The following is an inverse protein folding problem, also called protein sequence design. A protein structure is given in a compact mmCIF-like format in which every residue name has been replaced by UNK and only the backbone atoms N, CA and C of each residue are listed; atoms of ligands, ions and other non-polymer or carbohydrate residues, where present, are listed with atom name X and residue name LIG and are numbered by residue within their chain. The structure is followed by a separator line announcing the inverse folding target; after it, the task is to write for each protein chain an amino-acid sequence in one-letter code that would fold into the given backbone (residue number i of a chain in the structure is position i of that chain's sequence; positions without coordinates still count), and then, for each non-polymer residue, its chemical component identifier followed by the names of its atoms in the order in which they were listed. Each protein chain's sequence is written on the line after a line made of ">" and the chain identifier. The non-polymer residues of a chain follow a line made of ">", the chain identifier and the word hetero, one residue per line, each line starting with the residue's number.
data_IF_438075925387
#
_entry.id   IF_438075925387
#
_cell.length_a   1.000
_cell.length_b   1.000
_cell.length_c   1.000
_cell.angle_alpha   90.00
_cell.angle_beta   90.00
_cell.angle_gamma   90.00
#
_symmetry.space_group_name_H-M   'P 1'
#
loop_
_entity.id
_entity.type
_entity.pdbx_description
1 polymer ?
#
# COMPACT_ATOMS: atom_id res chain seq x y z
N UNK A 1 -22.14 49.96 -47.11
CA UNK A 1 -21.10 50.08 -45.63
C UNK A 1 -21.05 48.40 -45.23
N UNK A 2 -20.29 47.43 -45.39
CA UNK A 2 -20.73 46.19 -45.07
C UNK A 2 -19.44 45.70 -44.36
N UNK A 3 -20.12 45.47 -43.39
CA UNK A 3 -19.85 44.50 -41.57
C UNK A 3 -19.13 43.59 -41.86
N UNK A 4 -17.77 43.59 -41.88
CA UNK A 4 -17.26 42.25 -41.79
C UNK A 4 -17.45 41.86 -40.13
N UNK A 5 -17.47 40.58 -39.86
CA UNK A 5 -17.70 40.15 -38.48
C UNK A 5 -16.49 38.86 -38.84
N UNK A 6 -15.68 39.30 -38.11
CA UNK A 6 -14.33 38.17 -37.71
C UNK A 6 -15.59 37.21 -36.74
N UNK A 7 -14.95 35.78 -37.22
CA UNK A 7 -14.86 34.95 -36.37
C UNK A 7 -13.70 34.44 -35.62
N UNK A 8 -13.53 34.35 -34.72
CA UNK A 8 -12.15 34.00 -33.76
C UNK A 8 -12.49 32.92 -33.40
N UNK A 9 -12.30 31.83 -34.05
CA UNK A 9 -11.87 30.14 -33.88
C UNK A 9 -10.76 30.29 -32.96
N UNK A 10 -11.58 30.33 -31.61
CA UNK A 10 -10.63 29.91 -30.13
C UNK A 10 -9.88 28.26 -30.42
N UNK A 11 -9.22 28.08 -31.24
CA UNK A 11 -8.78 26.60 -31.04
C UNK A 11 -8.13 26.27 -29.99
N UNK A 12 -8.67 25.55 -29.20
CA UNK A 12 -8.37 24.75 -27.77
C UNK A 12 -7.41 23.97 -28.01
N UNK A 13 -5.99 24.04 -27.54
CA UNK A 13 -5.00 22.91 -27.97
C UNK A 13 -5.01 22.21 -26.60
N UNK A 14 -5.74 20.92 -26.94
CA UNK A 14 -5.38 20.10 -26.09
C UNK A 14 -4.13 19.25 -26.18
N UNK A 15 -3.09 20.21 -25.03
CA UNK A 15 -1.86 19.86 -24.80
C UNK A 15 -2.10 18.09 -24.19
N UNK A 16 -2.12 17.16 -25.12
CA UNK A 16 -1.48 16.05 -24.41
C UNK A 16 -0.38 15.72 -24.14
N UNK A 17 0.09 15.84 -22.51
CA UNK A 17 0.78 15.99 -21.89
C UNK A 17 1.82 14.34 -21.78
N UNK A 18 2.33 14.46 -23.23
CA UNK A 18 3.05 12.94 -23.37
C UNK A 18 3.97 12.55 -22.14
N UNK A 19 3.54 12.62 -21.01
CA UNK A 19 4.40 12.53 -19.74
C UNK A 19 3.54 11.41 -18.90
N UNK A 20 4.18 9.94 -18.41
CA UNK A 20 3.46 9.17 -17.75
C UNK A 20 2.87 9.82 -16.28
N UNK A 21 1.91 9.17 -15.73
CA UNK A 21 1.49 9.35 -14.70
C UNK A 21 2.63 9.08 -13.57
N UNK A 22 2.96 10.26 -12.65
CA UNK A 22 4.11 9.98 -11.60
C UNK A 22 2.69 9.99 -10.18
N UNK A 23 3.21 8.74 -9.07
CA UNK A 23 2.53 8.70 -7.97
C UNK A 23 3.56 8.18 -6.66
N UNK A 24 3.28 8.49 -5.54
CA UNK A 24 4.15 8.36 -4.45
C UNK A 24 3.05 7.18 -3.56
N UNK A 25 3.68 5.99 -3.35
CA UNK A 25 3.49 4.94 -2.98
C UNK A 25 3.88 4.53 -1.18
N UNK A 26 3.35 4.06 -0.57
CA UNK A 26 3.93 3.80 0.91
C UNK A 26 3.57 2.59 1.59
N UNK A 27 4.55 1.68 2.06
CA UNK A 27 3.92 0.74 2.71
C UNK A 27 4.37 0.83 4.34
N UNK A 28 3.47 0.48 5.08
CA UNK A 28 3.86 0.24 6.77
C UNK A 28 3.01 -0.48 7.51
N UNK A 29 3.49 -1.21 8.06
CA UNK A 29 3.04 -2.01 9.21
C UNK A 29 3.36 -1.58 10.35
N UNK A 30 2.14 -0.86 11.19
CA UNK A 30 1.69 0.14 12.22
C UNK A 30 1.73 -0.52 13.56
N UNK A 31 1.83 -1.93 13.76
CA UNK A 31 1.84 -2.58 15.06
C UNK A 31 0.82 -2.29 15.42
N UNK A 32 -0.53 -1.84 15.44
CA UNK A 32 -1.30 -1.39 16.04
C UNK A 32 -1.49 0.30 16.41
N UNK A 33 -0.70 0.87 15.81
CA UNK A 33 -0.29 2.36 15.85
C UNK A 33 0.70 2.08 17.35
N UNK A 34 1.10 0.88 17.84
CA UNK A 34 1.88 0.67 19.44
C UNK A 34 3.89 0.87 18.59
N UNK A 35 4.34 1.90 19.49
CA UNK A 35 5.93 1.75 19.05
C UNK A 35 6.69 0.92 20.01
N UNK A 36 7.62 1.07 19.37
CA UNK A 36 9.01 0.06 20.16
C UNK A 36 8.97 0.44 22.09
N UNK A 37 8.99 1.82 21.94
CA UNK A 37 9.12 2.21 23.56
C UNK A 37 7.54 1.55 24.36
N UNK A 38 6.20 0.94 23.83
CA UNK A 38 5.27 0.32 24.14
C UNK A 38 4.02 1.24 24.00
N UNK A 39 4.11 2.26 23.93
CA UNK A 39 2.82 3.77 23.73
C UNK A 39 2.11 3.43 22.42
N UNK A 40 1.19 3.20 22.29
CA UNK A 40 -0.13 3.24 21.63
C UNK A 40 -0.09 5.28 21.10
N UNK A 41 -0.04 5.18 19.64
CA UNK A 41 0.07 6.63 19.09
C UNK A 41 0.21 7.24 17.92
N UNK A 42 -1.44 7.06 17.94
CA UNK A 42 -1.44 7.56 16.04
C UNK A 42 -1.50 8.68 15.91
N UNK A 43 -1.16 9.73 16.76
CA UNK A 43 -0.50 11.41 15.99
C UNK A 43 0.96 10.89 15.56
N UNK A 44 1.84 10.03 16.15
CA UNK A 44 2.92 9.84 15.68
C UNK A 44 3.30 8.97 14.58
N UNK A 45 2.25 7.90 13.86
CA UNK A 45 2.27 7.42 12.86
C UNK A 45 1.67 8.38 11.75
N UNK A 46 0.57 9.55 12.02
CA UNK A 46 -0.04 10.59 11.14
C UNK A 46 1.29 11.20 10.71
N UNK A 47 1.77 11.60 12.00
CA UNK A 47 3.50 12.40 11.18
C UNK A 47 4.03 12.01 10.35
N UNK A 48 4.09 10.86 10.51
CA UNK A 48 5.43 10.09 9.36
C UNK A 48 4.40 9.95 8.42
N UNK A 49 3.12 9.74 7.92
CA UNK A 49 2.37 9.41 6.81
C UNK A 49 2.20 10.75 6.18
N UNK A 50 2.04 12.01 6.97
CA UNK A 50 2.03 13.51 6.43
C UNK A 50 3.47 13.93 6.12
N UNK A 51 4.36 13.80 6.50
CA UNK A 51 5.65 13.88 6.38
C UNK A 51 6.02 12.95 4.87
N UNK A 52 5.50 12.24 4.84
CA UNK A 52 6.09 11.31 3.71
C UNK A 52 4.91 12.18 2.37
N UNK A 53 3.90 12.24 3.11
CA UNK A 53 2.84 13.13 1.38
C UNK A 53 2.34 11.92 0.65
N UNK A 54 1.98 10.31 1.08
CA UNK A 54 2.24 9.52 -0.39
C UNK A 54 0.42 10.00 -0.82
N UNK A 55 0.59 9.26 -2.05
CA UNK A 55 -1.00 9.45 -2.70
C UNK A 55 -1.62 8.47 -1.98
N UNK A 56 -1.23 7.06 -2.10
CA UNK A 56 -1.68 6.53 -0.82
C UNK A 56 -0.77 5.36 0.37
N UNK A 57 -1.03 4.99 1.27
CA UNK A 57 -0.15 4.18 1.80
C UNK A 57 -1.18 2.69 2.32
N UNK A 58 -0.74 1.78 2.23
CA UNK A 58 -1.00 0.37 2.71
C UNK A 58 -0.77 0.24 3.80
N UNK A 59 -1.51 0.32 5.16
CA UNK A 59 -0.92 -0.57 6.55
C UNK A 59 -1.64 -1.81 6.78
N UNK A 60 -0.23 -2.36 7.91
CA UNK A 60 -0.53 -3.67 7.93
C UNK A 60 -1.02 -3.41 9.60
N UNK A 61 -1.56 -4.70 10.43
CA UNK A 61 -1.73 -4.56 11.97
C UNK A 61 -2.46 -3.46 12.70
N UNK A 62 -3.41 -3.36 11.81
CA UNK A 62 -4.76 -2.23 12.23
C UNK A 62 -5.70 -2.93 13.48
N UNK A 63 -5.55 -2.32 14.18
CA UNK A 63 -7.12 -2.56 15.13
C UNK A 63 -7.78 -1.76 14.86
N UNK A 64 -9.43 -2.79 15.35
CA UNK A 64 -10.65 -1.67 15.00
C UNK A 64 -11.35 -2.22 16.23
N UNK A 65 -11.13 -1.12 17.23
CA UNK A 65 -12.56 -1.36 18.49
C UNK A 65 -11.98 -2.20 19.54
N UNK A 66 -10.29 -2.77 19.87
CA UNK A 66 -10.26 -3.60 20.39
C UNK A 66 -9.94 -3.14 21.94
N UNK A 67 -9.62 -3.99 22.67
CA UNK A 67 -9.60 -3.36 24.23
C UNK A 67 -8.44 -2.90 24.36
N UNK A 68 -7.31 -2.98 23.53
CA UNK A 68 -5.81 -2.62 23.66
C UNK A 68 -5.87 -1.50 23.13
N UNK A 69 -6.39 -0.95 22.28
CA UNK A 69 -6.43 -0.02 21.84
C UNK A 69 -7.25 1.29 22.34
N UNK A 70 -8.51 0.68 23.64
CA UNK A 70 -9.13 1.75 24.24
C UNK A 70 -10.40 2.07 23.07
N UNK A 71 -10.91 0.74 22.47
CA UNK A 71 -12.21 0.62 21.60
C UNK A 71 -12.11 1.77 20.59
N UNK A 72 -10.71 2.64 20.01
CA UNK A 72 -10.11 3.12 19.12
C UNK A 72 -10.32 2.04 17.53
N UNK A 73 -10.58 2.54 16.50
CA UNK A 73 -10.08 2.23 15.69
C UNK A 73 -9.38 2.45 14.75
N UNK A 74 -8.20 2.19 14.64
CA UNK A 74 -6.59 2.89 14.38
C UNK A 74 -6.76 3.69 12.60
N UNK A 75 -7.83 2.44 11.96
CA UNK A 75 -7.54 3.26 10.46
C UNK A 75 -8.20 5.22 10.69
N UNK A 76 -9.59 5.09 11.17
CA UNK A 76 -10.45 5.76 11.24
C UNK A 76 -9.08 7.50 12.38
N UNK A 77 -8.88 7.42 13.45
CA UNK A 77 -7.64 7.76 13.89
C UNK A 77 -6.54 8.70 12.92
N UNK A 78 -6.31 7.68 12.40
CA UNK A 78 -5.12 7.89 10.96
C UNK A 78 -5.81 9.00 9.94
N UNK A 79 -7.05 8.60 9.92
CA UNK A 79 -7.62 9.27 8.23
C UNK A 79 -7.76 10.24 8.92
N UNK A 80 -8.50 10.77 10.33
CA UNK A 80 -9.45 11.76 10.56
C UNK A 80 -7.64 12.85 10.63
N UNK A 81 -6.42 12.40 11.09
CA UNK A 81 -4.93 13.05 11.35
C UNK A 81 -4.57 13.34 9.87
N UNK A 82 -4.52 12.45 9.16
CA UNK A 82 -4.03 13.03 7.50
C UNK A 82 -5.11 13.29 6.94
N UNK A 83 -6.08 14.00 6.78
CA UNK A 83 -7.27 14.09 5.79
C UNK A 83 -7.09 13.18 4.75
N UNK A 84 -7.36 11.75 4.55
CA UNK A 84 -7.17 10.83 3.91
C UNK A 84 -8.62 9.81 3.95
N UNK A 85 -8.96 9.28 2.98
CA UNK A 85 -9.45 8.64 3.02
C UNK A 85 -9.34 7.32 3.58
N UNK A 86 -9.85 6.32 4.06
CA UNK A 86 -9.76 5.48 4.54
C UNK A 86 -11.14 3.70 3.78
N UNK A 87 -9.60 2.70 3.26
CA UNK A 87 -10.28 1.79 3.64
C UNK A 87 -9.69 0.85 4.28
N UNK A 88 -10.89 -0.49 5.13
CA UNK A 88 -10.15 -1.30 6.09
C UNK A 88 -10.79 -3.06 5.57
N UNK A 89 -9.82 -3.88 5.95
CA UNK A 89 -10.31 -5.11 5.42
C UNK A 89 -9.73 -5.58 6.77
N UNK A 90 -10.99 -6.61 7.60
CA UNK A 90 -10.80 -7.28 8.75
C UNK A 90 -10.67 -8.64 8.62
N UNK A 91 -9.15 -9.43 9.18
CA UNK A 91 -8.86 -10.31 9.33
C UNK A 91 -9.39 -11.54 9.93
N UNK A 92 -8.84 -11.11 11.51
CA UNK A 92 -9.45 -11.92 12.60
C UNK A 92 -10.62 -10.80 13.57
N UNK A 93 -11.32 -11.06 14.35
CA UNK A 93 -12.17 -10.96 15.77
C UNK A 93 -11.12 -11.04 16.69
N UNK A 94 -10.73 -10.33 17.27
CA UNK A 94 -9.48 -9.75 18.37
C UNK A 94 -9.60 -8.85 19.58
N UNK A 95 -10.26 -9.24 20.32
CA UNK A 95 -9.65 -8.39 21.63
C UNK A 95 -11.00 -7.33 22.00
N UNK A 96 -12.42 -8.08 21.76
CA UNK A 96 -13.41 -7.49 21.23
C UNK A 96 -14.10 -6.79 20.06
N UNK A 97 -13.27 -6.51 19.57
CA UNK A 97 -13.53 -5.92 17.77
C UNK A 97 -12.96 -6.29 16.88
N UNK A 98 -12.15 -6.17 16.00
CA UNK A 98 -11.09 -6.85 15.10
C UNK A 98 -9.68 -6.35 14.38
N UNK A 99 -8.47 -6.85 13.90
CA UNK A 99 -7.50 -6.57 13.69
C UNK A 99 -7.66 -7.02 12.11
N UNK A 100 -6.92 -6.28 11.41
CA UNK A 100 -6.71 -6.77 10.32
C UNK A 100 -5.62 -5.63 9.32
N UNK A 101 -6.00 -4.89 8.01
CA UNK A 101 -5.25 -4.38 7.71
C UNK A 101 -6.04 -3.23 6.74
N UNK A 102 -5.37 -2.14 6.34
CA UNK A 102 -6.59 -1.05 5.23
C UNK A 102 -5.50 -0.10 4.14
N UNK A 103 -5.96 0.60 3.84
CA UNK A 103 -5.09 1.77 2.73
C UNK A 103 -6.08 3.41 3.31
N UNK A 104 -5.07 4.45 3.28
CA UNK A 104 -4.99 5.43 3.21
C UNK A 104 -4.97 6.08 1.77
N UNK A 105 -5.87 6.76 1.63
CA UNK A 105 -5.70 7.18 -0.10
C UNK A 105 -5.96 8.75 0.04
N UNK A 106 -5.28 9.82 -0.97
CA UNK A 106 -6.32 11.46 -1.00
C UNK A 106 -7.38 11.22 -2.06
N UNK A 107 -6.99 9.72 -3.45
CA UNK A 107 -8.50 9.95 -4.09
C UNK A 107 -9.01 8.82 -3.40
N UNK A 108 -10.68 9.47 -3.66
CA UNK A 108 -11.90 8.36 -2.86
C UNK A 108 -11.58 7.07 -3.80
N UNK A 109 -11.60 6.59 -3.09
CA UNK A 109 -11.88 5.05 -3.49
C UNK A 109 -13.46 4.85 -4.38
N UNK A 110 -13.28 4.05 -5.66
CA UNK A 110 -14.80 3.79 -6.38
C UNK A 110 -15.10 2.71 -5.91
N UNK A 111 -14.65 1.59 -5.88
CA UNK A 111 -14.31 0.57 -5.24
C UNK A 111 -13.83 -0.65 -4.00
N UNK A 112 -13.79 -1.11 -3.38
CA UNK A 112 -13.39 -2.10 -2.86
C UNK A 112 -13.60 -3.60 -2.72
N UNK A 113 -12.48 -4.65 -2.52
CA UNK A 113 -12.91 -6.28 -2.09
C UNK A 113 -12.15 -6.02 -1.43
N UNK A 114 -12.33 -7.53 -0.55
CA UNK A 114 -11.38 -8.70 0.21
C UNK A 114 -11.39 -10.17 -0.33
N UNK A 115 -10.06 -10.43 -0.53
CA UNK A 115 -9.74 -11.43 -1.17
C UNK A 115 -9.07 -12.71 0.49
N UNK A 116 -10.05 -13.67 0.67
CA UNK A 116 -8.99 -14.41 1.60
C UNK A 116 -7.97 -15.01 1.13
N UNK A 117 -6.90 -14.82 2.55
CA UNK A 117 -5.71 -15.76 1.59
C UNK A 117 -5.84 -17.15 2.68
N UNK A 118 -4.90 -18.02 2.03
CA UNK A 118 -4.38 -19.01 2.66
C UNK A 118 -3.47 -19.02 3.90
N UNK A 119 -3.86 -19.84 5.49
CA UNK A 119 -3.00 -19.09 6.21
C UNK A 119 -3.71 -20.66 7.58
N UNK A 120 -2.87 -21.33 8.01
CA UNK A 120 -2.95 -22.21 9.06
C UNK A 120 -3.19 -21.60 10.31
N UNK A 121 -2.70 -20.63 10.28
CA UNK A 121 -2.37 -19.75 11.69
C UNK A 121 -3.93 -18.34 11.63
N UNK A 122 -3.30 -17.51 12.13
CA UNK A 122 -3.82 -16.17 12.00
C UNK A 122 -4.43 -15.75 10.39
N UNK A 123 -5.63 -15.63 10.35
CA UNK A 123 -6.32 -15.20 8.85
C UNK A 123 -5.66 -13.84 8.46
N UNK A 124 -5.40 -14.14 6.72
CA UNK A 124 -5.13 -13.13 6.21
C UNK A 124 -5.70 -13.10 4.87
N UNK A 125 -5.71 -11.32 4.88
CA UNK A 125 -6.56 -10.78 3.51
C UNK A 125 -5.59 -10.00 2.78
N UNK A 126 -6.50 -9.71 1.71
CA UNK A 126 -6.27 -8.86 0.07
C UNK A 126 -7.40 -8.20 0.39
N UNK A 127 -6.46 -6.88 0.23
CA UNK A 127 -7.39 -6.07 0.00
C UNK A 127 -7.44 -4.95 -1.28
N UNK A 128 -8.48 -5.08 -1.86
CA UNK A 128 -8.28 -4.66 -3.47
C UNK A 128 -8.77 -2.96 -3.63
N UNK A 129 -8.08 -1.78 -3.31
CA UNK A 129 -8.94 -0.74 -3.73
C UNK A 129 -8.68 -0.20 -5.11
N UNK A 130 -10.19 0.10 -5.33
CA UNK A 130 -10.29 0.60 -7.17
C UNK A 130 -9.77 2.37 -7.17
N UNK A 131 -9.18 2.99 -8.18
CA UNK A 131 -9.36 4.31 -8.30
C UNK A 131 -9.82 4.60 -9.63
N UNK A 132 -10.05 5.85 -10.23
CA UNK A 132 -10.10 5.88 -11.72
C UNK A 132 -8.93 5.23 -12.60
N UNK A 133 -7.96 5.93 -11.83
CA UNK A 133 -6.66 5.25 -13.17
C UNK A 133 -5.95 4.26 -12.61
N UNK A 134 -6.14 4.08 -11.63
CA UNK A 134 -5.33 2.89 -10.75
C UNK A 134 -5.90 1.63 -9.77
N UNK A 135 -5.00 0.77 -9.52
CA UNK A 135 -5.40 -0.33 -8.02
C UNK A 135 -4.83 -0.56 -7.36
N UNK A 136 -4.84 0.02 -6.02
CA UNK A 136 -4.02 -0.40 -4.84
C UNK A 136 -4.17 -1.56 -4.58
N UNK A 137 -3.41 -2.33 -3.76
CA UNK A 137 -3.84 -3.69 -2.90
C UNK A 137 -2.97 -3.51 -1.69
N UNK A 138 -3.99 -4.23 -0.50
CA UNK A 138 -3.16 -3.72 0.93
C UNK A 138 -2.66 -5.64 1.00
N UNK A 139 -1.99 -6.00 1.70
CA UNK A 139 -1.12 -7.70 2.24
C UNK A 139 -0.74 -7.65 3.46
N UNK A 140 -0.69 -8.46 3.92
CA UNK A 140 0.14 -9.13 5.19
C UNK A 140 -0.06 -10.19 4.96
N UNK A 141 1.02 -11.46 4.50
CA UNK A 141 1.14 -12.57 4.40
C UNK A 141 1.34 -13.32 5.45
N UNK A 142 0.99 -14.83 5.61
CA UNK A 142 0.91 -15.38 6.73
C UNK A 142 2.66 -15.72 7.31
N UNK A 143 3.06 -16.07 8.41
CA UNK A 143 4.59 -16.38 9.13
C UNK A 143 4.71 -17.73 7.98
N UNK A 144 4.16 -18.49 7.76
CA UNK A 144 4.27 -19.90 7.78
C UNK A 144 4.67 -19.99 6.19
N UNK A 145 5.93 -20.58 5.63
CA UNK A 145 6.49 -20.85 4.15
C UNK A 145 4.92 -21.14 3.12
N UNK A 146 4.80 -22.51 3.37
CA UNK A 146 3.94 -22.89 3.28
C UNK A 146 2.38 -22.56 2.18
N UNK A 147 1.64 -21.84 3.61
CA UNK A 147 0.59 -20.91 3.47
C UNK A 147 1.30 -19.05 2.83
N UNK A 148 2.04 -19.03 2.83
CA UNK A 148 2.76 -17.82 1.94
C UNK A 148 2.77 -18.06 0.57
N UNK A 149 3.66 -19.47 -0.11
CA UNK A 149 3.03 -19.98 -1.29
C UNK A 149 1.95 -19.65 -1.88
N UNK A 150 1.24 -20.66 -0.95
CA UNK A 150 0.05 -20.74 -1.41
C UNK A 150 -1.16 -19.44 -1.69
N UNK A 151 -0.89 -18.15 -0.42
CA UNK A 151 -1.26 -17.44 -0.67
C UNK A 151 -1.02 -16.30 -1.38
N UNK A 152 0.25 -16.67 -2.51
CA UNK A 152 1.04 -15.91 -3.61
C UNK A 152 0.09 -16.68 -4.48
N UNK A 153 -0.07 -17.72 -4.91
CA UNK A 153 -1.06 -18.26 -5.55
C UNK A 153 -2.38 -17.83 -5.63
N UNK A 154 -3.01 -17.61 -4.68
CA UNK A 154 -4.23 -17.12 -4.52
C UNK A 154 -4.40 -15.52 -4.75
N UNK A 155 -3.22 -15.13 -4.59
CA UNK A 155 -3.34 -13.17 -4.99
C UNK A 155 -2.93 -13.35 -6.51
N UNK A 156 -2.35 -13.51 -6.89
CA UNK A 156 -2.01 -13.65 -8.23
C UNK A 156 -3.30 -13.83 -9.69
N UNK A 157 -4.17 -15.06 -8.54
CA UNK A 157 -5.08 -15.50 -9.65
C UNK A 157 -6.09 -14.55 -9.46
N UNK A 158 -6.27 -13.88 -8.08
CA UNK A 158 -7.35 -12.56 -8.01
C UNK A 158 -7.07 -11.61 -8.44
N UNK A 159 -5.70 -10.78 -8.76
CA UNK A 159 -5.34 -9.84 -9.54
C UNK A 159 -5.33 -9.83 -10.95
N UNK A 160 -5.38 -11.15 -11.61
CA UNK A 160 -5.14 -11.61 -13.08
C UNK A 160 -6.50 -10.63 -13.78
N UNK A 161 -5.55 -10.33 -14.96
CA UNK A 161 -7.02 -9.63 -15.98
C UNK A 161 -7.16 -7.91 -15.23
N UNK A 162 -6.04 -7.63 -14.35
CA UNK A 162 -6.33 -6.35 -13.93
C UNK A 162 -5.93 -5.76 -15.22
N UNK A 163 -6.59 -4.31 -15.76
CA UNK A 163 -6.45 -3.91 -16.84
C UNK A 163 -5.93 -2.45 -16.56
N UNK A 164 -5.91 -1.94 -15.24
CA UNK A 164 -5.19 -0.81 -14.65
C UNK A 164 -3.74 -0.76 -14.44
N UNK A 165 -2.85 0.52 -14.29
CA UNK A 165 -1.35 0.07 -13.35
C UNK A 165 -2.26 -0.54 -12.08
N UNK A 166 -1.62 -1.27 -11.81
CA UNK A 166 -1.76 -1.91 -10.36
C UNK A 166 -0.71 -2.20 -9.09
N UNK A 167 -0.81 -1.83 -7.85
CA UNK A 167 0.23 -1.76 -6.96
C UNK A 167 -0.02 -2.44 -5.81
N UNK A 168 0.82 -3.73 -5.89
CA UNK A 168 0.87 -4.02 -4.72
C UNK A 168 1.68 -4.20 -3.18
N UNK A 169 1.33 -3.90 -2.25
CA UNK A 169 1.75 -3.06 -1.18
C UNK A 169 1.62 -4.02 0.21
N UNK A 170 2.46 -4.06 0.71
CA UNK A 170 2.59 -4.93 2.28
C UNK A 170 3.54 -5.35 2.83
N UNK A 171 3.46 -6.02 4.06
CA UNK A 171 4.64 -7.06 4.54
C UNK A 171 4.20 -8.50 4.15
N UNK A 172 5.22 -9.10 3.42
CA UNK A 172 5.27 -10.01 2.77
C UNK A 172 5.73 -11.25 3.97
N UNK A 173 6.01 -11.15 5.35
CA UNK A 173 7.03 -12.18 5.92
C UNK A 173 8.02 -12.99 5.56
N UNK A 174 8.85 -12.31 3.93
CA UNK A 174 9.46 -13.05 3.60
C UNK A 174 10.84 -12.31 3.36
N UNK A 175 11.52 -12.97 2.52
CA UNK A 175 12.93 -11.92 1.97
C UNK A 175 12.84 -12.21 0.53
N UNK A 176 13.85 -11.76 -0.04
CA UNK A 176 13.59 -11.96 -1.44
C UNK A 176 14.58 -13.15 -1.76
N UNK A 177 14.29 -14.07 -2.76
CA UNK A 177 14.93 -15.08 -2.95
C UNK A 177 14.34 -16.49 -2.41
N UNK A 178 13.10 -16.02 -1.54
CA UNK A 178 11.72 -16.88 -1.19
C UNK A 178 10.99 -17.39 -1.79
N UNK A 179 10.38 -18.83 -1.69
CA UNK A 179 9.61 -19.50 -2.91
C UNK A 179 8.52 -18.62 -3.37
N UNK A 180 7.59 -18.16 -2.74
CA UNK A 180 6.64 -16.99 -2.74
C UNK A 180 7.09 -15.84 -3.23
N UNK A 181 8.10 -15.38 -3.02
CA UNK A 181 8.63 -14.36 -4.03
C UNK A 181 8.95 -14.62 -5.48
N UNK A 182 9.45 -15.40 -5.14
CA UNK A 182 9.85 -16.28 -6.73
C UNK A 182 8.23 -16.53 -7.40
N UNK A 183 7.58 -16.78 -7.06
CA UNK A 183 5.74 -17.13 -7.34
C UNK A 183 5.30 -15.59 -7.91
N UNK A 184 5.80 -14.99 -6.58
CA UNK A 184 5.13 -13.24 -7.03
C UNK A 184 5.68 -12.50 -8.42
N UNK A 185 7.48 -12.99 -8.66
CA UNK A 185 8.23 -12.24 -9.53
C UNK A 185 7.51 -12.77 -11.37
N UNK A 186 6.91 -13.83 -10.99
CA UNK A 186 5.97 -14.67 -12.33
C UNK A 186 5.66 -12.75 -13.05
N UNK A 187 4.39 -12.21 -11.99
CA UNK A 187 3.54 -11.63 -12.82
C UNK A 187 3.84 -10.07 -12.45
N UNK A 188 4.68 -9.86 -11.07
CA UNK A 188 5.01 -8.89 -10.82
C UNK A 188 6.28 -8.51 -10.37
N UNK A 189 6.70 -7.05 -10.82
CA UNK A 189 8.22 -6.42 -10.73
C UNK A 189 8.16 -5.60 -9.41
N UNK A 190 9.19 -5.85 -8.32
CA UNK A 190 9.23 -5.04 -7.00
C UNK A 190 9.82 -3.69 -7.41
N UNK A 191 9.32 -2.64 -7.16
CA UNK A 191 9.48 -1.07 -6.96
C UNK A 191 10.95 -1.07 -5.56
N UNK A 192 10.20 -1.32 -4.74
CA UNK A 192 11.69 -1.31 -3.78
C UNK A 192 12.78 -1.42 -3.52
N UNK A 193 13.93 -1.06 -3.29
CA UNK A 193 15.52 -1.51 -3.13
C UNK A 193 15.18 -2.57 -2.09
N UNK A 194 15.09 -3.88 -2.21
CA UNK A 194 15.30 -5.24 -1.19
C UNK A 194 16.51 -5.29 -0.34
N UNK A 195 17.21 -4.25 -1.26
CA UNK A 195 18.84 -4.37 0.00
C UNK A 195 18.40 -3.19 1.29
N UNK A 196 17.79 -2.93 1.17
CA UNK A 196 17.21 -1.57 2.23
C UNK A 196 16.19 -2.35 3.16
N UNK A 197 16.59 -3.09 4.34
CA UNK A 197 15.71 -3.80 5.32
C UNK A 197 15.09 -2.80 6.35
N UNK A 198 13.49 -3.27 6.07
CA UNK A 198 12.86 -3.10 7.35
C UNK A 198 12.42 -3.49 8.35
N UNK A 199 13.00 -4.26 8.88
CA UNK A 199 12.70 -5.28 10.13
C UNK A 199 13.63 -5.92 10.47
N UNK A 200 13.78 -5.99 12.10
CA UNK A 200 13.25 -4.82 12.73
C UNK A 200 13.29 -3.62 12.91
N UNK A 201 12.53 -2.41 13.59
CA UNK A 201 12.85 -1.37 12.76
C UNK A 201 14.26 -0.41 13.79
N UNK A 202 14.41 -1.69 14.88
CA UNK A 202 15.64 -1.29 15.61
C UNK A 202 16.72 -1.74 15.08
N UNK A 203 17.95 -1.54 14.94
CA UNK A 203 18.83 -2.43 13.77
C UNK A 203 18.39 -3.64 12.39
N UNK A 204 18.16 -2.69 11.66
CA UNK A 204 17.38 -3.73 10.79
C UNK A 204 18.11 -4.68 9.92
N UNK A 205 17.37 -5.71 9.43
CA UNK A 205 18.49 -6.75 9.56
C UNK A 205 17.83 -7.91 7.98
N UNK A 206 16.24 -7.66 7.57
CA UNK A 206 15.81 -8.03 6.56
C UNK A 206 14.69 -6.84 6.13
N UNK A 207 14.34 -7.53 4.58
CA UNK A 207 13.56 -6.33 3.80
C UNK A 207 12.40 -7.44 3.79
N UNK A 208 11.44 -7.13 4.47
CA UNK A 208 10.15 -7.70 4.62
C UNK A 208 9.26 -7.16 3.89
N UNK A 209 9.09 -6.09 3.70
CA UNK A 209 8.04 -5.18 3.29
C UNK A 209 8.74 -5.08 1.94
N UNK A 210 7.24 -5.04 1.24
CA UNK A 210 7.62 -4.65 -0.44
C UNK A 210 6.52 -3.73 -1.34
N UNK A 211 6.49 -3.19 -1.67
CA UNK A 211 5.69 -2.32 -3.03
C UNK A 211 5.90 -3.02 -4.53
N UNK A 212 4.96 -3.24 -5.55
CA UNK A 212 4.80 -4.15 -6.51
C UNK A 212 4.15 -3.31 -7.10
N UNK A 213 4.72 -3.56 -8.92
CA UNK A 213 3.51 -3.45 -9.89
C UNK A 213 3.43 -4.53 -10.50
N UNK A 214 1.91 -4.56 -11.09
CA UNK A 214 1.55 -5.76 -11.74
C UNK A 214 2.19 -5.80 -13.31
N UNK A 215 3.08 -6.60 -14.07
CA UNK A 215 3.47 -6.85 -15.32
C UNK A 215 2.14 -6.88 -16.20
N UNK A 216 1.43 -6.08 -16.82
CA UNK A 216 0.10 -5.76 -17.50
C UNK A 216 -0.25 -5.00 -18.34
N UNK A 217 0.95 -4.55 -19.15
CA UNK A 217 0.90 -3.96 -19.89
C UNK A 217 1.25 -2.22 -20.29
N UNK A 218 1.54 -2.11 -18.70
CA UNK A 218 1.99 -0.72 -18.30
C UNK A 218 3.72 -0.99 -17.81
N UNK A 219 4.22 0.16 -18.30
CA UNK A 219 5.56 0.33 -17.71
C UNK A 219 5.49 1.10 -16.90
N UNK A 220 6.31 1.02 -15.52
CA UNK A 220 6.91 1.35 -14.52
C UNK A 220 7.96 1.39 -14.04
N UNK A 221 8.55 3.06 -13.87
CA UNK A 221 9.75 2.86 -13.21
C UNK A 221 10.01 4.03 -12.17
N UNK A 222 10.36 3.04 -11.45
CA UNK A 222 11.14 3.82 -9.53
C UNK A 222 11.88 4.85 -10.18
N UNK A 223 11.48 5.92 -9.52
CA UNK A 223 12.25 7.34 -9.52
C UNK A 223 12.99 7.39 -7.89
N UNK A 224 12.31 7.11 -6.97
CA UNK A 224 12.75 6.86 -5.54
C UNK A 224 12.41 5.82 -4.89
N UNK A 225 13.36 5.04 -4.26
CA UNK A 225 13.05 4.50 -3.32
C UNK A 225 13.58 4.58 -1.38
N UNK A 226 12.70 4.63 -0.63
CA UNK A 226 13.77 4.85 0.71
C UNK A 226 12.95 4.51 1.55
N UNK A 227 13.59 3.82 2.86
CA UNK A 227 13.33 3.44 4.12
C UNK A 227 13.89 4.61 5.40
N UNK A 228 12.59 4.91 5.89
CA UNK A 228 12.53 5.76 6.65
C UNK A 228 13.38 5.19 8.40
N UNK A 229 14.57 5.22 8.04
CA UNK A 229 14.96 4.62 9.59
C UNK A 229 15.33 5.76 10.47
N UNK A 230 14.55 7.20 10.24
CA UNK A 230 14.43 8.00 11.32
C UNK A 230 13.58 7.93 12.43
N UNK A 231 12.33 6.87 11.61
CA UNK A 231 10.67 6.55 12.44
C UNK A 231 11.42 5.14 13.04
N UNK A 232 12.21 4.70 13.59
CA UNK A 232 12.35 3.63 14.21
C UNK A 232 11.52 3.04 15.31
N UNK A 233 11.04 4.48 16.33
CA UNK A 233 10.57 4.11 17.47
C UNK A 233 8.63 4.34 17.05
N UNK A 234 8.14 4.63 16.00
CA UNK A 234 7.06 4.44 15.65
C UNK A 234 6.14 3.33 15.49
N UNK A 235 6.90 2.12 15.30
CA UNK A 235 6.43 0.88 15.01
C UNK A 235 7.46 -0.08 15.13
N UNK A 236 7.46 -1.25 14.95
CA UNK A 236 8.26 -2.49 14.96
C UNK A 236 9.31 -3.25 13.60
N UNK A 237 8.13 -2.15 12.41
CA UNK A 237 8.69 -2.16 11.04
C UNK A 237 9.28 -0.44 10.96
N UNK A 238 10.62 -0.59 9.99
CA UNK A 238 10.34 0.67 9.38
C UNK A 238 9.30 1.32 8.00
N UNK A 239 8.68 2.05 7.77
CA UNK A 239 8.09 2.72 7.17
C UNK A 239 8.78 2.57 5.77
N UNK A 240 8.58 2.55 4.57
CA UNK A 240 9.23 2.48 3.54
C UNK A 240 8.33 3.48 2.17
N UNK A 241 8.65 3.89 1.15
CA UNK A 241 8.26 4.12 -0.04
C UNK A 241 8.67 4.35 -1.02
N UNK A 242 7.96 4.56 -1.97
CA UNK A 242 8.40 4.86 -3.55
C UNK A 242 7.86 5.93 -4.40
N UNK A 243 8.71 6.55 -5.21
CA UNK A 243 7.91 7.52 -6.17
C UNK A 243 8.21 6.99 -7.21
N UNK A 244 7.26 6.82 -8.13
CA UNK A 244 7.40 5.94 -9.39
C UNK A 244 6.60 6.56 -10.71
N UNK A 245 7.20 6.65 -11.89
CA UNK A 245 5.90 7.09 -13.00
C UNK A 245 5.28 5.46 -13.88
N UNK A 246 4.90 5.49 -14.47
CA UNK A 246 4.11 4.65 -14.86
C UNK A 246 3.20 5.16 -16.15
N UNK A 247 3.35 4.97 -17.33
CA UNK A 247 2.59 4.72 -18.55
C UNK A 247 2.10 3.59 -19.16
N UNK A 248 1.05 3.37 -20.02
CA UNK A 248 0.73 2.22 -20.66
C UNK A 248 1.93 2.51 -22.06
N UNK A 249 2.33 0.71 -22.35
CA UNK A 249 3.41 0.44 -23.17
C UNK A 249 2.90 0.80 -24.61
#
# INVERSE_FOLDING_TARGET
>A
MYKILCFFALLCAILVSCGGDTMRVMSYNVHHCRGVDGKIDYARIAEVINRVSPDFVALQELDSATARNNGKVCIDELASATGMFASYASAIKFGGGSYGLGLLSREEPIATRVVPLVSSGEARRLLVVEFEKYVACCTHFPLKGDDRVASAEVLCEALQGCEKPLFLVGDMNCCVGDPEQQQLARSFKVLNNPADATYPSINPEECIDFIYTLDNGYSCETLKSEVLFGDSIASDHLPLYVDVKFERR
#
